data_IF_851113742666
#
_entry.id   IF_851113742666
#
_cell.length_a   1.000
_cell.length_b   1.000
_cell.length_c   1.000
_cell.angle_alpha   90.00
_cell.angle_beta   90.00
_cell.angle_gamma   90.00
#
_symmetry.space_group_name_H-M   'P 1'
#
loop_
_entity.id
_entity.type
_entity.pdbx_description
1 polymer ?
#
# COMPACT_ATOMS: atom_id res chain seq x y z
N UNK A 1 -24.52 -23.64 -35.28
CA UNK A 1 -23.74 -24.74 -34.98
C UNK A 1 -22.46 -24.68 -35.38
N UNK A 2 -21.65 -24.31 -36.46
CA UNK A 2 -20.29 -23.69 -37.02
C UNK A 2 -20.14 -22.68 -35.72
N UNK A 3 -20.71 -21.50 -35.86
CA UNK A 3 -20.75 -20.32 -35.20
C UNK A 3 -19.70 -20.35 -34.11
N UNK A 4 -20.74 -21.49 -32.76
CA UNK A 4 -20.04 -21.69 -31.68
C UNK A 4 -18.93 -22.64 -31.40
N UNK A 5 -19.09 -23.33 -32.65
CA UNK A 5 -17.61 -24.14 -32.48
C UNK A 5 -16.28 -23.41 -32.91
N UNK A 6 -16.73 -22.36 -33.76
CA UNK A 6 -15.42 -21.77 -34.01
C UNK A 6 -14.96 -20.62 -32.81
N UNK A 7 -16.24 -20.39 -32.34
CA UNK A 7 -15.60 -19.30 -31.07
C UNK A 7 -15.34 -20.28 -29.56
N UNK A 8 -15.44 -21.96 -29.51
CA UNK A 8 -15.01 -22.27 -28.72
C UNK A 8 -13.62 -22.83 -29.05
N UNK A 9 -13.31 -23.06 -30.43
CA UNK A 9 -11.86 -23.48 -31.32
C UNK A 9 -10.63 -22.15 -30.79
N UNK A 10 -11.56 -20.98 -30.66
CA UNK A 10 -10.69 -19.72 -30.46
C UNK A 10 -10.26 -19.74 -29.02
N UNK A 11 -11.51 -20.01 -28.20
CA UNK A 11 -11.28 -20.32 -26.83
C UNK A 11 -10.61 -20.95 -26.29
N UNK A 12 -9.90 -22.14 -26.65
CA UNK A 12 -8.96 -23.43 -26.27
C UNK A 12 -7.96 -22.86 -26.49
N UNK A 13 -7.82 -22.22 -28.23
CA UNK A 13 -6.65 -21.86 -28.34
C UNK A 13 -5.66 -20.72 -27.82
N UNK A 14 -6.81 -19.75 -27.22
CA UNK A 14 -5.94 -18.62 -26.28
C UNK A 14 -5.77 -19.53 -24.83
N UNK A 15 -6.90 -20.20 -24.43
CA UNK A 15 -6.32 -20.65 -23.12
C UNK A 15 -4.95 -21.77 -23.24
N UNK A 16 -4.70 -22.34 -23.95
CA UNK A 16 -4.10 -22.91 -24.36
C UNK A 16 -2.02 -22.29 -24.23
N UNK A 17 -2.32 -21.11 -25.72
CA UNK A 17 -1.53 -20.11 -25.61
C UNK A 17 -1.02 -19.22 -24.58
N UNK A 18 -2.23 -18.79 -23.37
CA UNK A 18 -1.66 -18.51 -22.02
C UNK A 18 -1.03 -19.11 -21.20
N UNK A 19 -1.93 -20.61 -21.18
CA UNK A 19 -1.21 -21.56 -20.31
C UNK A 19 0.51 -21.44 -20.57
N UNK A 20 0.65 -21.73 -21.76
CA UNK A 20 2.00 -21.74 -22.29
C UNK A 20 3.42 -20.79 -22.23
N UNK A 21 2.04 -19.64 -21.98
CA UNK A 21 3.03 -17.95 -21.90
C UNK A 21 3.37 -17.88 -20.52
N UNK A 22 2.42 -18.35 -19.61
CA UNK A 22 2.84 -18.04 -17.90
C UNK A 22 3.70 -19.11 -17.40
N UNK A 23 3.29 -20.66 -17.50
CA UNK A 23 4.08 -21.53 -17.29
C UNK A 23 5.30 -21.95 -17.98
N UNK A 24 5.28 -21.35 -19.11
CA UNK A 24 6.44 -21.88 -20.31
C UNK A 24 7.77 -21.02 -19.56
N UNK A 25 7.61 -19.61 -18.85
CA UNK A 25 8.05 -18.95 -18.69
C UNK A 25 8.56 -18.17 -19.36
N UNK A 26 7.52 -17.78 -19.89
CA UNK A 26 7.46 -16.25 -20.83
C UNK A 26 7.40 -15.56 -20.04
N UNK A 27 6.27 -15.32 -19.26
CA UNK A 27 6.29 -13.77 -18.25
C UNK A 27 7.09 -13.85 -17.49
N UNK A 28 7.98 -12.87 -16.98
CA UNK A 28 8.75 -12.94 -16.68
C UNK A 28 8.41 -12.42 -14.94
N UNK A 29 9.14 -12.93 -13.86
CA UNK A 29 8.59 -12.35 -12.25
C UNK A 29 9.71 -11.91 -11.50
N UNK A 30 10.98 -11.00 -12.12
CA UNK A 30 11.73 -10.59 -12.01
C UNK A 30 11.54 -8.89 -11.46
N UNK A 31 12.12 -8.24 -10.24
CA UNK A 31 11.35 -7.11 -10.16
C UNK A 31 11.78 -6.05 -10.95
N UNK A 32 12.76 -6.03 -11.89
CA UNK A 32 13.49 -5.43 -13.13
C UNK A 32 12.52 -4.81 -14.10
N UNK A 33 11.50 -6.00 -14.21
CA UNK A 33 10.66 -6.58 -15.50
C UNK A 33 9.33 -5.43 -15.45
N UNK A 34 8.95 -4.95 -16.36
CA UNK A 34 7.65 -3.88 -16.13
C UNK A 34 6.44 -5.05 -17.16
N UNK A 35 5.54 -5.17 -15.92
CA UNK A 35 3.78 -6.05 -16.57
C UNK A 35 3.71 -4.70 -17.60
N UNK A 36 3.18 -6.06 -18.53
CA UNK A 36 2.19 -5.90 -19.95
C UNK A 36 1.13 -4.42 -19.12
N UNK A 37 1.14 -3.43 -19.66
CA UNK A 37 -0.03 -2.66 -19.19
C UNK A 37 -1.71 -3.30 -19.02
N UNK A 38 -1.72 -4.25 -19.55
CA UNK A 38 -3.07 -5.22 -19.12
C UNK A 38 -3.64 -5.58 -17.97
N UNK A 39 -1.80 -6.64 -17.93
CA UNK A 39 -1.65 -6.86 -16.64
C UNK A 39 -1.71 -5.57 -15.28
N UNK A 40 -1.00 -4.97 -15.32
CA UNK A 40 -1.09 -3.83 -14.06
C UNK A 40 -2.26 -2.84 -14.41
N UNK A 41 -3.17 -2.82 -15.47
CA UNK A 41 -4.57 -2.05 -15.55
C UNK A 41 -5.07 -3.52 -14.79
N UNK A 42 -5.38 -4.56 -14.78
CA UNK A 42 -6.24 -5.71 -14.26
C UNK A 42 -5.77 -5.85 -12.66
N UNK A 43 -4.58 -5.98 -12.41
CA UNK A 43 -3.81 -5.94 -11.02
C UNK A 43 -4.68 -4.50 -9.99
N UNK A 44 -4.81 -3.37 -11.00
CA UNK A 44 -4.93 -2.12 -9.96
C UNK A 44 -6.86 -2.10 -9.96
N UNK A 45 -7.45 -2.72 -10.89
CA UNK A 45 -9.06 -2.89 -11.22
C UNK A 45 -8.95 -3.58 -9.50
N UNK A 46 -8.71 -4.80 -9.62
CA UNK A 46 -8.80 -5.88 -8.99
C UNK A 46 -8.76 -5.39 -7.43
N UNK A 47 -7.02 -4.92 -7.02
CA UNK A 47 -7.01 -4.48 -5.68
C UNK A 47 -7.66 -3.08 -5.20
N UNK A 48 -8.52 -1.74 -6.24
CA UNK A 48 -9.24 -1.12 -5.82
C UNK A 48 -10.57 -1.50 -5.38
N UNK A 49 -11.10 -2.64 -6.46
CA UNK A 49 -11.91 -3.59 -5.90
C UNK A 49 -11.91 -3.81 -4.58
N UNK A 50 -11.20 -4.74 -4.05
CA UNK A 50 -10.54 -5.35 -2.59
C UNK A 50 -11.03 -4.54 -2.20
N UNK A 51 -10.16 -3.72 -1.97
CA UNK A 51 -9.79 -2.57 -0.62
C UNK A 51 -11.48 -1.82 -0.36
N UNK A 52 -12.23 -1.72 -1.84
CA UNK A 52 -13.33 -0.71 -2.05
C UNK A 52 -14.26 -1.48 -0.91
N UNK A 53 -14.73 -3.29 -1.26
CA UNK A 53 -15.22 -4.30 -0.68
C UNK A 53 -14.93 -4.33 0.55
N UNK A 54 -13.66 -4.18 1.14
CA UNK A 54 -13.20 -4.53 2.31
C UNK A 54 -13.12 -3.83 3.90
N UNK A 55 -12.95 -2.60 3.54
CA UNK A 55 -12.63 -1.45 4.31
C UNK A 55 -13.92 -0.63 4.93
N UNK A 56 -14.21 -1.55 5.67
CA UNK A 56 -15.79 -1.24 6.66
C UNK A 56 -15.16 -0.85 8.02
N UNK A 57 -13.71 -0.80 8.58
CA UNK A 57 -13.45 -0.66 9.89
C UNK A 57 -13.77 0.75 9.96
N UNK A 58 -14.01 1.29 11.23
CA UNK A 58 -14.19 2.46 12.06
C UNK A 58 -13.48 2.60 12.81
N UNK A 59 -12.63 4.11 13.30
CA UNK A 59 -11.41 3.92 14.95
C UNK A 59 -12.76 3.78 15.17
N UNK A 60 -11.91 3.06 16.55
CA UNK A 60 -12.41 3.06 17.85
C UNK A 60 -13.06 4.51 18.55
N UNK A 61 -14.26 4.53 19.69
CA UNK A 61 -14.20 5.88 20.31
C UNK A 61 -13.81 6.18 20.89
N UNK A 62 -13.02 5.61 21.51
CA UNK A 62 -11.52 6.27 22.34
C UNK A 62 -10.24 7.42 21.56
N UNK A 63 -10.20 6.86 20.33
CA UNK A 63 -9.18 7.56 19.21
C UNK A 63 -9.57 8.32 18.48
N UNK A 64 -9.51 9.57 18.18
CA UNK A 64 -9.81 10.80 17.24
C UNK A 64 -8.87 10.87 16.44
N UNK A 65 -8.97 10.41 15.27
CA UNK A 65 -7.86 10.74 14.44
C UNK A 65 -7.52 12.00 13.65
N UNK A 66 -8.31 13.06 14.06
CA UNK A 66 -8.26 14.43 13.82
C UNK A 66 -7.37 15.15 15.42
N UNK A 67 -7.34 14.22 16.31
CA UNK A 67 -6.75 15.00 17.62
C UNK A 67 -5.20 14.92 17.51
N UNK A 68 -4.52 16.07 17.40
CA UNK A 68 -2.84 16.40 17.27
C UNK A 68 -1.94 15.51 18.03
N UNK A 69 -2.65 15.04 18.94
CA UNK A 69 -2.07 13.86 20.13
C UNK A 69 -1.77 12.09 19.23
N UNK A 70 -3.04 11.90 19.21
CA UNK A 70 -3.34 10.88 17.73
C UNK A 70 -2.41 10.92 16.74
N UNK A 71 -2.40 12.51 15.87
CA UNK A 71 -1.91 12.41 14.54
C UNK A 71 0.18 12.62 14.78
N UNK A 72 0.73 13.22 16.29
CA UNK A 72 1.69 12.73 16.88
C UNK A 72 1.99 11.52 17.10
N UNK A 73 1.60 10.60 17.26
CA UNK A 73 1.52 9.42 17.53
C UNK A 73 1.88 8.76 16.46
N UNK A 74 1.12 9.06 15.59
CA UNK A 74 0.98 8.07 14.55
C UNK A 74 2.04 8.71 13.86
N UNK A 75 2.71 10.07 13.57
CA UNK A 75 3.87 10.48 13.08
C UNK A 75 5.35 9.29 13.47
N UNK A 76 5.05 9.49 15.10
CA UNK A 76 6.11 8.48 15.72
C UNK A 76 6.13 6.79 15.04
N UNK A 77 4.71 6.84 15.19
CA UNK A 77 5.04 4.74 14.69
C UNK A 77 5.21 4.72 13.06
N UNK A 78 4.83 5.54 12.11
CA UNK A 78 5.17 5.56 10.70
C UNK A 78 6.89 5.47 10.97
N UNK A 79 7.26 6.32 11.25
CA UNK A 79 9.00 6.52 11.39
C UNK A 79 9.64 4.90 12.58
N UNK A 80 9.13 5.05 13.49
CA UNK A 80 9.68 3.57 14.05
C UNK A 80 9.18 2.03 12.87
N UNK A 81 7.83 1.81 12.31
CA UNK A 81 7.68 0.98 12.00
C UNK A 81 8.40 0.77 10.52
N UNK A 82 9.11 1.92 10.09
CA UNK A 82 9.68 1.79 8.90
C UNK A 82 9.08 2.28 7.54
N UNK A 83 7.69 2.62 7.97
CA UNK A 83 7.28 3.12 6.47
C UNK A 83 7.65 4.08 5.77
N UNK A 84 8.36 5.10 6.18
CA UNK A 84 9.58 5.96 5.42
C UNK A 84 10.14 5.48 4.54
N UNK A 85 10.83 3.67 5.03
CA UNK A 85 11.62 3.65 3.83
C UNK A 85 11.52 3.41 2.66
N UNK A 86 10.03 2.88 2.75
CA UNK A 86 9.59 2.41 0.93
C UNK A 86 8.44 4.11 0.37
N UNK A 87 8.23 4.70 1.46
CA UNK A 87 6.84 6.15 1.08
C UNK A 87 7.86 7.46 1.27
N UNK A 88 8.97 7.43 2.19
CA UNK A 88 9.18 8.71 1.85
C UNK A 88 8.47 9.18 3.71
N UNK A 89 8.89 10.69 3.51
CA UNK A 89 8.60 11.07 4.74
C UNK A 89 8.94 12.86 4.44
N UNK A 90 7.73 13.68 5.27
CA UNK A 90 8.85 15.20 4.89
C UNK A 90 9.55 15.31 5.66
N UNK A 91 10.78 15.62 4.65
CA UNK A 91 12.19 15.79 4.87
C UNK A 91 13.07 14.71 4.79
N UNK A 92 12.45 13.06 4.85
CA UNK A 92 13.10 12.37 4.49
C UNK A 92 12.81 11.60 3.14
N UNK A 93 14.31 11.10 2.40
CA UNK A 93 13.70 10.05 0.87
C UNK A 93 13.53 8.81 1.59
N UNK A 94 13.05 8.40 0.90
CA UNK A 94 13.07 6.76 0.72
C UNK A 94 14.47 5.72 0.73
N UNK A 95 13.98 5.08 1.42
CA UNK A 95 15.81 3.79 1.42
C UNK A 95 16.11 3.24 -0.48
N UNK A 96 16.76 3.42 -1.07
CA UNK A 96 17.81 3.00 -1.96
C UNK A 96 16.91 1.69 -2.88
N UNK A 97 16.86 0.92 -1.65
CA UNK A 97 16.30 -0.60 -2.33
C UNK A 97 14.61 -0.15 -2.69
N UNK A 98 13.90 0.57 -2.21
CA UNK A 98 12.26 0.66 -2.66
C UNK A 98 12.45 1.29 -4.11
N UNK A 99 13.60 1.74 -4.69
CA UNK A 99 13.36 1.97 -6.43
C UNK A 99 13.20 0.35 -6.91
N UNK A 100 13.51 -0.39 -6.90
CA UNK A 100 13.50 -1.61 -6.96
C UNK A 100 11.67 -2.57 -6.74
N UNK A 101 11.19 -2.23 -5.97
CA UNK A 101 10.15 -2.92 -5.53
C UNK A 101 8.65 -2.16 -6.40
N UNK A 102 8.07 -3.39 -7.17
CA UNK A 102 7.02 -3.34 -8.45
C UNK A 102 6.05 -3.86 -8.01
N UNK A 103 4.43 -3.01 -8.05
CA UNK A 103 4.45 -1.67 -8.21
C UNK A 103 6.15 -1.12 -7.48
N UNK A 104 5.56 0.00 -7.76
CA UNK A 104 6.30 1.18 -7.06
C UNK A 104 5.76 1.58 -5.67
N UNK A 105 6.14 1.64 -4.88
CA UNK A 105 5.31 2.69 -3.06
C UNK A 105 5.05 3.89 -3.95
N UNK A 106 3.58 4.38 -3.29
CA UNK A 106 3.72 5.53 -3.73
C UNK A 106 4.13 6.85 -3.17
N UNK A 107 4.31 8.09 -3.52
CA UNK A 107 4.17 8.96 -2.23
C UNK A 107 3.10 9.68 -1.77
N UNK A 108 3.34 9.34 -0.11
CA UNK A 108 1.70 9.12 0.74
C UNK A 108 1.13 10.33 0.76
N UNK A 109 1.43 11.59 0.33
CA UNK A 109 1.04 13.12 -0.26
C UNK A 109 0.64 13.02 -1.34
N UNK A 110 0.67 12.37 -2.66
CA UNK A 110 -0.55 12.88 -3.39
C UNK A 110 -1.69 11.55 -3.35
N UNK A 111 -1.31 10.25 -2.82
CA UNK A 111 -2.53 9.27 -3.18
C UNK A 111 -3.42 9.12 -1.71
N UNK A 112 -2.94 9.72 -0.49
CA UNK A 112 -3.70 9.54 0.99
C UNK A 112 -4.73 10.53 0.97
N UNK A 113 -5.30 11.42 -0.35
CA UNK A 113 -6.63 12.09 -0.36
C UNK A 113 -7.57 11.82 -0.72
N UNK A 114 -7.21 10.42 -1.97
CA UNK A 114 -8.32 10.25 -2.71
C UNK A 114 -8.79 9.01 -1.91
N UNK A 115 -8.17 8.40 -0.71
CA UNK A 115 -8.85 7.31 0.22
C UNK A 115 -8.71 7.86 1.86
N UNK A 116 -10.27 7.24 2.01
CA UNK A 116 -11.14 7.08 2.92
C UNK A 116 -10.47 6.51 4.24
N UNK A 117 -10.58 7.29 5.63
CA UNK A 117 -9.43 6.34 6.88
C UNK A 117 -9.85 4.78 6.63
N UNK A 118 -11.05 4.27 6.42
CA UNK A 118 -11.10 3.19 6.36
C UNK A 118 -10.41 2.28 5.23
N UNK A 119 -10.28 2.94 4.43
CA UNK A 119 -9.35 2.36 2.94
C UNK A 119 -7.78 2.41 3.14
N UNK A 120 -7.29 3.32 3.96
CA UNK A 120 -5.93 3.62 4.65
C UNK A 120 -5.69 2.54 5.78
N UNK A 121 -6.65 2.39 6.98
CA UNK A 121 -6.80 1.48 7.65
C UNK A 121 -6.19 0.27 6.93
N UNK A 122 -7.40 -0.25 6.62
CA UNK A 122 -7.40 -1.50 5.43
C UNK A 122 -6.45 -1.64 5.27
N UNK A 123 -5.74 -1.15 3.98
CA UNK A 123 -3.80 -1.23 3.60
C UNK A 123 -3.19 -1.47 4.64
N UNK A 124 -2.88 -0.71 5.60
CA UNK A 124 -1.61 -0.75 6.36
C UNK A 124 -2.36 -1.72 7.23
N UNK A 125 -3.47 -2.68 7.84
CA UNK A 125 -3.81 -3.29 8.20
C UNK A 125 -3.33 -4.78 7.63
N UNK A 126 -3.44 -4.89 6.59
CA UNK A 126 -3.40 -6.36 5.65
C UNK A 126 -2.18 -6.11 4.97
N UNK A 127 -1.83 -5.12 4.23
CA UNK A 127 -1.22 -5.09 3.56
C UNK A 127 -1.41 -5.16 1.64
N UNK A 128 -0.51 -5.24 0.83
CA UNK A 128 -0.93 -5.23 -0.31
C UNK A 128 -0.45 -6.49 -1.24
N UNK A 129 -1.27 -7.71 -1.46
CA UNK A 129 -0.82 -8.88 -2.24
C UNK A 129 0.10 -8.61 -3.41
N UNK A 130 1.09 -9.63 -3.21
CA UNK A 130 1.81 -9.27 -4.77
C UNK A 130 2.60 -7.74 -4.64
N UNK A 131 3.17 -7.34 -3.40
CA UNK A 131 3.43 -5.67 -3.87
C UNK A 131 4.47 -5.87 -2.40
N UNK A 132 5.56 -4.83 -2.46
CA UNK A 132 6.13 -4.85 -1.28
C UNK A 132 5.82 -3.91 -0.32
N UNK A 133 4.25 -3.99 0.11
CA UNK A 133 3.61 -3.35 1.66
C UNK A 133 3.28 -4.76 1.85
N UNK A 134 3.82 -4.81 3.02
CA UNK A 134 3.80 -5.90 4.29
C UNK A 134 2.22 -6.02 5.34
N UNK A 135 1.63 -6.86 5.62
CA UNK A 135 0.51 -6.90 6.82
C UNK A 135 1.66 -6.28 7.56
N UNK A 136 1.09 -4.86 8.66
CA UNK A 136 1.37 -4.73 9.83
C UNK A 136 0.83 -5.31 10.84
N UNK A 137 -0.37 -6.44 10.40
CA UNK A 137 -0.94 -6.64 11.80
C UNK A 137 -0.21 -8.15 12.22
N UNK A 138 -0.06 -8.86 10.76
CA UNK A 138 0.98 -9.84 10.98
C UNK A 138 1.91 -9.34 11.58
N UNK A 139 2.55 -8.02 11.50
CA UNK A 139 4.17 -8.01 11.79
C UNK A 139 3.84 -7.73 13.61
N UNK A 140 2.45 -7.51 14.37
CA UNK A 140 2.27 -7.51 15.53
C UNK A 140 1.57 -5.81 15.99
N UNK A 141 1.36 -5.74 15.05
CA UNK A 141 1.00 -3.57 15.29
C UNK A 141 -0.59 -3.59 15.57
N UNK A 142 -0.60 -3.16 16.84
CA UNK A 142 -2.27 -3.49 17.19
C UNK A 142 -3.03 -2.28 16.76
N UNK A 143 -4.48 -2.26 16.43
CA UNK A 143 -5.45 -1.61 15.81
C UNK A 143 -5.14 -0.31 16.19
N UNK A 144 -4.96 -0.08 17.26
CA UNK A 144 -5.02 1.88 17.75
C UNK A 144 -4.11 1.96 17.66
N UNK A 145 -2.96 1.49 17.12
CA UNK A 145 -1.41 2.20 16.53
C UNK A 145 -1.49 2.45 15.14
N UNK A 146 -2.58 1.63 13.96
CA UNK A 146 -2.58 1.67 13.47
C UNK A 146 -3.46 2.80 12.58
N UNK A 147 -4.51 2.49 13.78
CA UNK A 147 -5.38 4.06 13.70
C UNK A 147 -4.54 5.40 13.45
N UNK A 148 -4.07 5.34 14.27
CA UNK A 148 -2.83 6.69 14.47
C UNK A 148 -1.89 7.20 13.51
N UNK A 149 -1.41 5.74 12.54
CA UNK A 149 -0.74 6.38 11.80
C UNK A 149 -1.71 6.37 11.11
N UNK A 150 -3.07 5.98 10.28
CA UNK A 150 -4.12 6.74 9.53
C UNK A 150 -4.27 8.16 10.01
N UNK A 151 -4.13 8.75 11.12
CA UNK A 151 -4.36 10.21 11.52
C UNK A 151 -3.12 11.13 10.93
N UNK A 152 -2.41 10.32 10.98
CA UNK A 152 -0.96 11.03 10.23
C UNK A 152 -0.80 11.17 9.24
N UNK A 153 -1.18 9.80 8.20
CA UNK A 153 -1.45 9.99 7.16
C UNK A 153 -2.55 11.40 6.32
N UNK A 154 -3.56 11.26 7.27
CA UNK A 154 -4.85 12.32 6.64
C UNK A 154 -4.36 13.36 7.00
N UNK A 155 -3.22 13.71 7.83
CA UNK A 155 -3.19 14.79 8.17
C UNK A 155 -1.98 15.77 6.79
N UNK A 156 -1.32 14.33 6.14
CA UNK A 156 -0.06 15.08 5.10
C UNK A 156 -0.72 16.16 3.87
N UNK A 157 -0.46 16.96 3.73
CA UNK A 157 1.29 17.56 3.66
C UNK A 157 1.35 18.15 5.02
N UNK A 158 2.17 17.50 6.03
CA UNK A 158 2.94 18.25 6.90
C UNK A 158 4.41 18.96 6.91
N UNK A 159 4.49 19.83 7.37
CA UNK A 159 6.32 20.53 7.54
C UNK A 159 7.25 19.30 7.56
N UNK A 160 8.66 19.87 6.90
CA UNK A 160 9.35 19.13 7.68
C UNK A 160 10.27 19.09 9.36
N UNK A 161 9.49 20.41 9.79
CA UNK A 161 9.79 20.92 10.85
C UNK A 161 8.85 20.28 11.89
N UNK A 162 7.85 20.48 11.69
CA UNK A 162 6.70 19.77 12.16
C UNK A 162 7.20 17.77 12.31
N UNK A 163 7.34 17.20 11.36
CA UNK A 163 7.65 15.57 11.51
C UNK A 163 8.98 15.84 12.04
N UNK A 164 9.84 16.17 12.05
CA UNK A 164 10.91 16.60 12.64
C UNK A 164 11.06 16.44 14.39
N UNK A 165 10.19 17.24 14.53
CA UNK A 165 9.54 17.36 16.37
C UNK A 165 9.01 16.64 16.95
N UNK A 166 8.35 15.53 16.03
CA UNK A 166 7.56 14.73 16.37
C UNK A 166 7.84 13.44 16.16
N UNK A 167 8.72 13.35 15.79
CA UNK A 167 9.73 11.73 15.51
C UNK A 167 11.23 11.73 16.10
N UNK A 168 11.54 13.06 16.78
CA UNK A 168 12.41 12.93 17.17
C UNK A 168 12.77 12.46 18.97
N UNK A 169 13.04 11.98 19.24
CA UNK A 169 12.79 11.84 20.52
C UNK A 169 13.81 12.77 21.48
N UNK A 170 13.38 13.41 22.09
CA UNK A 170 14.29 14.18 22.97
C UNK A 170 15.20 13.27 23.83
N UNK A 171 16.89 13.85 23.74
CA UNK A 171 17.83 13.37 24.02
C UNK A 171 17.29 12.82 25.82
N UNK A 172 17.51 11.35 26.38
CA UNK A 172 17.32 11.40 27.47
C UNK A 172 18.54 12.54 28.69
N UNK A 173 17.88 13.60 29.38
CA UNK A 173 18.04 14.30 29.98
C UNK A 173 18.99 13.84 31.24
N UNK A 174 20.09 13.45 31.11
CA UNK A 174 20.99 13.00 31.98
C UNK A 174 21.16 13.71 33.13
#
# INVERSE_FOLDING_TARGET
MRFLAVIGALAILVGIGATLFFFGGFYSVAGTAEDPAIVTWALTRVRTASINRNASDQPPASINISDAATVQAGAKAFAARGCANCHGAPGVNWAKFSEGLHPDPPDLKDVVGELSPAQLFWVVKNGINMTGMPSFAQAGVKDDEIWSIVAFLKKLPVSEADYKAWTVQPAPSH
#
